data_IF_971651640251
#
_entry.id   IF_971651640251
#
_cell.length_a   1.000
_cell.length_b   1.000
_cell.length_c   1.000
_cell.angle_alpha   90.00
_cell.angle_beta   90.00
_cell.angle_gamma   90.00
#
_symmetry.space_group_name_H-M   'P 1'
#
loop_
_entity.id
_entity.type
_entity.pdbx_description
1 polymer ?
#
# COMPACT_ATOMS: atom_id res chain seq x y z
N UNK A 1 -13.81 22.87 -16.17
CA UNK A 1 -13.98 21.24 -15.43
C UNK A 1 -12.92 20.52 -15.06
N UNK A 2 -11.99 20.61 -13.81
CA UNK A 2 -10.67 19.51 -13.82
C UNK A 2 -11.27 18.00 -13.89
N UNK A 3 -10.85 17.47 -14.88
CA UNK A 3 -11.52 15.85 -15.03
C UNK A 3 -11.49 15.23 -13.89
N UNK A 4 -12.32 14.35 -13.24
CA UNK A 4 -12.62 13.46 -12.11
C UNK A 4 -12.07 12.52 -12.43
N UNK A 5 -10.46 12.89 -11.87
CA UNK A 5 -9.33 11.66 -12.18
C UNK A 5 -9.76 10.60 -11.30
N UNK A 6 -9.81 9.16 -11.95
CA UNK A 6 -9.98 8.12 -11.06
C UNK A 6 -9.13 7.96 -10.20
N UNK A 7 -9.23 6.91 -9.28
CA UNK A 7 -7.96 6.17 -8.68
C UNK A 7 -7.42 4.67 -9.49
N UNK A 8 -6.19 4.83 -9.36
CA UNK A 8 -5.67 3.41 -10.47
C UNK A 8 -5.77 2.31 -9.42
N UNK A 9 -6.70 1.20 -9.98
CA UNK A 9 -6.54 -0.08 -9.11
C UNK A 9 -5.92 -1.07 -10.43
N UNK A 10 -4.35 -1.93 -9.70
CA UNK A 10 -3.88 -2.41 -10.85
C UNK A 10 -4.27 -4.15 -10.65
N UNK A 11 -4.44 -4.94 -11.45
CA UNK A 11 -4.72 -6.06 -11.45
C UNK A 11 -3.60 -7.50 -11.14
N UNK A 12 -3.76 -8.07 -9.94
CA UNK A 12 -2.97 -9.43 -9.70
C UNK A 12 -3.68 -10.67 -10.10
N UNK A 13 -2.60 -11.50 -10.25
CA UNK A 13 -2.81 -13.04 -10.21
C UNK A 13 -3.01 -13.62 -9.08
N UNK A 14 -3.55 -12.91 -8.47
CA UNK A 14 -4.28 -13.45 -7.24
C UNK A 14 -5.55 -14.34 -6.76
N UNK A 15 -5.99 -15.19 -6.44
CA UNK A 15 -7.24 -15.81 -6.36
C UNK A 15 -8.04 -14.45 -5.30
N UNK A 16 -9.28 -14.62 -5.86
CA UNK A 16 -10.61 -13.65 -5.33
C UNK A 16 -11.76 -14.12 -4.75
N UNK A 17 -12.27 -13.67 -4.05
CA UNK A 17 -11.90 -12.93 -2.86
C UNK A 17 -10.50 -13.15 -2.52
N UNK A 18 -9.77 -11.92 -1.80
CA UNK A 18 -8.35 -12.06 -0.83
C UNK A 18 -9.40 -12.04 0.38
N UNK A 19 -7.88 -13.12 0.84
CA UNK A 19 -8.12 -12.93 2.62
C UNK A 19 -6.88 -12.59 3.21
N UNK A 20 -6.73 -12.10 4.53
CA UNK A 20 -5.35 -11.64 4.48
C UNK A 20 -3.90 -12.58 4.08
N UNK A 21 -3.99 -14.37 4.11
CA UNK A 21 -2.95 -14.73 3.50
C UNK A 21 -2.75 -14.41 2.65
N UNK A 22 -3.55 -14.28 1.26
CA UNK A 22 -3.42 -13.95 0.11
C UNK A 22 -2.92 -12.12 -0.19
N UNK A 23 -3.60 -11.21 0.79
CA UNK A 23 -3.25 -10.18 0.59
C UNK A 23 -1.41 -9.90 1.16
N UNK A 24 -1.04 -10.68 2.21
CA UNK A 24 0.29 -10.97 2.70
C UNK A 24 1.07 -11.17 1.71
N UNK A 25 0.56 -12.22 0.83
CA UNK A 25 1.40 -13.08 -0.72
C UNK A 25 1.62 -11.76 -1.60
N UNK A 26 0.17 -11.17 -1.70
CA UNK A 26 -0.07 -9.84 -2.68
C UNK A 26 1.54 -8.82 -2.20
N UNK A 27 1.13 -8.45 -0.90
CA UNK A 27 1.54 -7.28 -1.05
C UNK A 27 3.70 -8.07 -1.08
N UNK A 28 3.99 -8.79 -0.49
CA UNK A 28 5.19 -9.74 -0.80
C UNK A 28 5.48 -9.67 -2.31
N UNK A 29 4.59 -9.97 -3.45
CA UNK A 29 5.52 -10.24 -4.73
C UNK A 29 5.19 -9.01 -5.41
N UNK A 30 4.30 -8.14 -4.83
CA UNK A 30 4.01 -6.71 -6.04
C UNK A 30 4.59 -5.31 -5.18
N UNK A 31 4.97 -5.60 -4.40
CA UNK A 31 5.37 -4.56 -3.64
C UNK A 31 7.44 -4.25 -3.13
N UNK A 32 7.17 -5.15 -2.48
CA UNK A 32 9.03 -6.04 -2.42
C UNK A 32 10.05 -5.62 -3.55
N UNK A 33 9.54 -5.96 -4.91
CA UNK A 33 9.87 -5.23 -6.38
C UNK A 33 10.01 -4.33 -6.45
N UNK A 34 9.18 -2.85 -6.32
CA UNK A 34 9.15 -1.17 -6.23
C UNK A 34 9.49 -1.00 -5.59
N UNK A 35 10.09 -1.11 -3.99
CA UNK A 35 10.63 -0.68 -2.80
C UNK A 35 12.10 -0.93 -2.86
N UNK A 36 12.79 -1.81 -3.99
CA UNK A 36 14.14 -2.32 -3.41
C UNK A 36 14.44 -2.85 -2.90
N UNK A 37 15.15 -3.51 -2.43
CA UNK A 37 15.45 -4.66 -1.54
C UNK A 37 15.36 -3.72 -0.23
N UNK A 38 14.12 -4.35 0.95
CA UNK A 38 13.83 -3.69 2.19
C UNK A 38 14.92 -3.50 2.84
N UNK A 39 15.08 -2.27 3.24
CA UNK A 39 16.45 -2.58 4.13
C UNK A 39 16.54 -3.61 5.27
N UNK A 40 17.32 -3.79 5.67
CA UNK A 40 17.81 -4.64 6.84
C UNK A 40 16.11 -4.47 7.65
N UNK A 41 15.99 -5.38 8.41
CA UNK A 41 14.25 -5.64 9.65
C UNK A 41 13.59 -4.25 9.09
N UNK A 42 13.37 -3.93 8.11
CA UNK A 42 12.04 -3.59 7.19
C UNK A 42 11.46 -4.68 6.81
N UNK A 43 9.85 -4.27 6.95
CA UNK A 43 8.69 -5.50 7.17
C UNK A 43 7.37 -4.50 6.49
N UNK A 44 6.47 -5.03 5.69
CA UNK A 44 4.96 -5.00 5.31
C UNK A 44 4.81 -5.34 6.77
N UNK A 45 3.19 -4.14 6.70
CA UNK A 45 2.50 -4.15 7.87
C UNK A 45 1.07 -4.29 7.06
N UNK A 46 0.62 -5.34 7.02
CA UNK A 46 -1.04 -5.66 6.29
C UNK A 46 -2.01 -5.64 7.54
N UNK A 47 -3.02 -4.59 7.22
CA UNK A 47 -3.94 -4.38 8.40
C UNK A 47 -5.35 -4.85 7.30
N UNK A 48 -6.38 -5.37 8.07
CA UNK A 48 -7.19 -5.82 7.77
C UNK A 48 -8.65 -4.89 7.96
N UNK A 49 -9.46 -4.51 6.93
CA UNK A 49 -11.00 -2.94 6.95
C UNK A 49 -11.76 -4.17 6.24
N UNK A 50 -12.81 -3.84 6.36
CA UNK A 50 -13.93 -3.89 5.73
C UNK A 50 -14.19 -4.58 4.01
N UNK A 51 -13.83 -2.86 3.52
CA UNK A 51 -13.83 -3.29 2.01
C UNK A 51 -12.23 -3.84 1.24
N UNK A 52 -11.03 -3.75 2.34
CA UNK A 52 -9.73 -4.15 1.65
C UNK A 52 -8.88 -4.29 2.75
N UNK A 53 -7.70 -4.26 2.14
CA UNK A 53 -6.30 -4.46 3.05
C UNK A 53 -5.42 -3.48 3.00
N UNK A 54 -4.93 -2.97 4.03
CA UNK A 54 -4.18 -1.63 3.86
C UNK A 54 -2.69 -1.79 3.81
N UNK A 55 -1.41 -1.57 3.25
CA UNK A 55 -0.26 -1.67 3.48
C UNK A 55 0.70 -0.80 3.27
N UNK A 56 1.51 -0.83 4.61
CA UNK A 56 2.31 0.10 5.01
C UNK A 56 3.64 -0.56 4.69
N UNK A 57 4.92 -0.08 4.61
CA UNK A 57 6.20 -0.20 4.93
C UNK A 57 6.87 0.32 6.16
N UNK A 58 7.16 -1.08 7.13
CA UNK A 58 7.53 -0.28 8.35
C UNK A 58 9.03 -0.48 8.63
N UNK A 59 9.97 0.50 7.99
CA UNK A 59 11.13 1.03 8.49
C UNK A 59 12.05 0.27 9.54
N UNK A 60 13.05 -0.05 9.84
CA UNK A 60 13.73 -0.46 10.93
C UNK A 60 13.95 1.09 11.95
N UNK A 61 13.72 0.91 12.89
CA UNK A 61 14.24 2.09 13.92
C UNK A 61 15.31 2.55 13.26
N UNK A 62 15.57 4.06 13.29
CA UNK A 62 16.89 4.79 13.36
C UNK A 62 17.62 4.24 14.40
N UNK A 63 19.19 4.06 13.82
CA UNK A 63 19.92 3.86 15.15
C UNK A 63 19.90 4.91 16.10
N UNK A 64 20.32 5.13 17.13
CA UNK A 64 19.81 5.92 18.35
C UNK A 64 21.08 6.16 18.94
N UNK A 65 21.36 7.84 19.27
CA UNK A 65 22.69 7.43 20.01
C UNK A 65 22.36 7.34 21.50
N UNK A 66 23.79 7.36 22.36
CA UNK A 66 23.65 6.96 24.22
C UNK A 66 22.56 7.84 24.53
N UNK A 67 22.12 8.95 24.41
CA UNK A 67 20.76 9.32 25.00
C UNK A 67 19.76 9.32 24.74
N UNK A 68 19.40 8.59 23.88
CA UNK A 68 18.26 7.08 23.04
C UNK A 68 17.73 8.35 22.03
N UNK A 69 18.50 9.69 21.56
CA UNK A 69 17.79 10.26 20.52
C UNK A 69 18.15 9.82 18.74
N UNK A 70 16.87 9.71 18.29
CA UNK A 70 17.73 9.49 16.35
C UNK A 70 18.93 10.36 16.12
N UNK A 71 19.69 9.33 15.83
CA UNK A 71 21.00 9.68 15.05
C UNK A 71 20.81 10.76 13.82
N UNK A 72 19.83 10.10 13.06
CA UNK A 72 18.93 10.81 11.85
C UNK A 72 17.99 11.10 12.23
N UNK A 73 17.26 11.92 11.81
CA UNK A 73 15.92 12.55 10.99
C UNK A 73 15.22 10.92 10.89
N UNK A 74 13.63 10.47 10.92
CA UNK A 74 12.87 9.77 10.32
C UNK A 74 12.61 9.98 8.88
N UNK A 75 12.70 9.11 8.06
CA UNK A 75 12.67 9.38 6.36
C UNK A 75 10.93 9.28 6.48
N UNK A 76 10.63 10.03 6.11
CA UNK A 76 8.98 10.35 6.01
C UNK A 76 8.46 9.16 5.21
N UNK A 77 7.61 8.65 5.86
CA UNK A 77 7.07 7.20 5.37
C UNK A 77 6.59 7.06 4.24
N UNK A 78 6.83 6.02 3.76
CA UNK A 78 6.17 5.29 2.22
C UNK A 78 4.73 5.75 2.26
N UNK A 79 4.10 5.54 0.99
CA UNK A 79 2.44 5.95 0.78
C UNK A 79 1.62 4.64 1.05
N UNK A 80 0.73 4.74 1.46
CA UNK A 80 -0.47 3.71 2.13
C UNK A 80 -0.65 2.81 1.02
N UNK A 81 -0.72 1.63 0.44
CA UNK A 81 -1.05 0.53 -0.61
C UNK A 81 -2.38 0.21 -0.17
N UNK A 82 -3.45 -0.37 -1.28
CA UNK A 82 -5.00 -0.84 -0.86
C UNK A 82 -4.92 -2.25 -1.64
N UNK A 83 -4.96 -3.41 -0.90
CA UNK A 83 -5.36 -4.16 -1.54
C UNK A 83 -6.87 -4.47 -1.55
N UNK A 84 -7.59 -4.18 -2.64
CA UNK A 84 -9.41 -4.66 -2.44
C UNK A 84 -9.54 -6.20 -2.60
N UNK A 85 -10.69 -6.48 -1.28
CA UNK A 85 -11.03 -7.65 -0.78
C UNK A 85 -12.01 -8.60 -2.18
N UNK A 86 -12.01 -7.85 -2.98
CA UNK A 86 -13.21 -8.81 -3.93
C UNK A 86 -12.42 -9.20 -5.21
N UNK A 87 -11.64 -8.26 -5.43
CA UNK A 87 -11.05 -8.68 -7.14
C UNK A 87 -9.10 -8.90 -6.47
N UNK A 88 -8.52 -8.54 -5.49
CA UNK A 88 -7.57 -8.82 -4.85
C UNK A 88 -6.43 -7.20 -5.72
N UNK A 89 -6.77 -6.65 -6.25
CA UNK A 89 -6.48 -5.53 -7.06
C UNK A 89 -5.88 -4.19 -6.19
N UNK A 90 -4.22 -3.70 -6.54
CA UNK A 90 -3.43 -3.18 -5.80
C UNK A 90 -3.77 -1.46 -6.18
N UNK A 91 -4.07 -0.50 -5.17
CA UNK A 91 -3.72 0.51 -5.65
C UNK A 91 -3.15 1.40 -4.34
N UNK A 92 -2.58 2.58 -4.90
CA UNK A 92 -1.51 3.38 -4.34
C UNK A 92 -2.48 4.83 -3.87
N UNK A 93 -2.06 4.81 -2.52
CA UNK A 93 -2.67 5.81 -1.89
C UNK A 93 -1.45 6.77 -1.31
N UNK A 94 -2.01 8.44 -0.81
CA UNK A 94 -0.64 8.85 -0.11
C UNK A 94 -0.71 8.35 1.08
N UNK A 95 0.78 9.29 1.72
CA UNK A 95 0.67 8.87 2.91
C UNK A 95 0.55 9.52 3.95
N UNK A 96 -1.18 8.90 4.37
CA UNK A 96 -1.59 9.21 5.13
C UNK A 96 -2.54 7.67 6.00
N UNK A 97 -3.25 7.89 7.31
CA UNK A 97 -3.10 7.07 8.59
C UNK A 97 -4.25 5.83 7.61
N UNK A 98 -3.57 4.37 7.99
CA UNK A 98 -4.30 3.21 7.18
C UNK A 98 -5.72 3.51 7.51
N UNK A 99 -5.96 3.96 8.83
CA UNK A 99 -7.83 3.52 8.84
C UNK A 99 -8.46 4.87 7.81
N UNK A 100 -8.02 6.00 8.07
CA UNK A 100 -7.95 7.44 7.19
C UNK A 100 -8.04 6.71 5.25
N UNK A 101 -6.84 5.91 5.13
CA UNK A 101 -7.04 5.66 3.66
C UNK A 101 -8.08 4.53 3.40
N UNK A 102 -8.34 3.10 4.08
CA UNK A 102 -9.36 2.50 4.01
C UNK A 102 -10.69 3.31 3.88
N UNK A 103 -10.74 4.19 4.92
CA UNK A 103 -12.41 4.54 4.63
C UNK A 103 -12.61 5.59 3.01
N UNK A 104 -11.31 5.94 2.71
CA UNK A 104 -11.39 7.01 1.67
C UNK A 104 -11.49 6.17 -0.08
N UNK A 105 -10.96 4.73 0.84
CA UNK A 105 -10.59 3.76 -0.48
C UNK A 105 -12.44 3.49 -0.96
N UNK A 106 -13.13 3.01 0.83
CA UNK A 106 -14.70 2.82 0.49
C UNK A 106 -15.08 3.99 0.07
N UNK A 107 -14.94 4.68 0.16
CA UNK A 107 -15.94 6.16 -0.46
C UNK A 107 -15.67 6.01 -2.03
N UNK A 108 -14.56 6.19 -2.46
CA UNK A 108 -13.86 6.25 -3.84
C UNK A 108 -14.69 4.68 -4.60
N UNK A 109 -14.71 4.17 -3.90
CA UNK A 109 -15.48 2.47 -4.37
C UNK A 109 -16.83 2.51 -4.55
N UNK A 110 -17.59 3.23 -3.79
CA UNK A 110 -18.77 3.49 -3.53
C UNK A 110 -19.25 4.19 -4.62
N UNK A 111 -18.49 5.20 -4.91
CA UNK A 111 -18.69 6.31 -6.05
C UNK A 111 -17.90 6.02 -7.33
N UNK A 112 -17.55 4.78 -7.33
CA UNK A 112 -17.12 4.22 -8.94
C UNK A 112 -15.67 4.66 -9.29
N UNK A 113 -15.33 5.48 -8.43
CA UNK A 113 -13.78 6.57 -8.92
C UNK A 113 -12.35 5.51 -8.95
N UNK A 114 -13.33 4.35 -8.81
CA UNK A 114 -11.73 3.34 -8.80
C UNK A 114 -11.52 2.82 -10.54
N UNK A 115 -10.44 2.88 -11.26
CA UNK A 115 -10.32 2.14 -12.13
C UNK A 115 -9.36 1.34 -12.04
N UNK A 116 -10.08 0.13 -12.63
CA UNK A 116 -9.57 -1.18 -12.70
C UNK A 116 -8.56 -1.50 -13.96
N UNK A 117 -7.03 -1.54 -13.76
CA UNK A 117 -6.21 -1.45 -14.74
C UNK A 117 -5.96 -2.89 -14.69
N UNK A 118 -4.86 -3.24 -15.70
CA UNK A 118 -4.50 -4.54 -15.88
C UNK A 118 -2.60 -4.08 -16.29
N UNK A 119 -2.29 -2.78 -16.34
CA UNK A 119 -0.93 -2.56 -16.88
C UNK A 119 -0.78 -1.78 -15.85
N UNK A 120 0.72 -2.56 -15.70
CA UNK A 120 1.14 -2.17 -14.18
C UNK A 120 2.06 -0.67 -14.32
N UNK A 121 2.40 0.67 -13.55
CA UNK A 121 3.22 1.76 -14.10
C UNK A 121 4.43 0.91 -14.03
N UNK A 122 5.49 1.26 -15.09
CA UNK A 122 6.80 0.83 -15.57
C UNK A 122 7.26 2.10 -14.47
N UNK A 123 8.19 1.22 -13.33
CA UNK A 123 9.23 2.24 -13.01
C UNK A 123 9.91 2.68 -13.78
N UNK A 124 9.98 4.71 -14.20
CA UNK A 124 10.72 5.19 -14.95
C UNK A 124 12.40 4.90 -14.28
N UNK A 125 12.78 4.50 -15.30
CA UNK A 125 14.62 3.94 -15.27
C UNK A 125 15.39 5.17 -15.37
#
# INVERSE_FOLDING_TARGET
MPENRKMSAYATDGPAPADLAQASLLAERYLVPEVGLLPEGARLHVVEFASCFTVVKITAPPPVGEDGIPLHPAEPGGGVTVIDKETGAISFWPSWGESFVAEKYAEAKAAGEIEYVVEWPTANT
#
